data_IF_723261548107
#
_entry.id   IF_723261548107
#
_cell.length_a   1.000
_cell.length_b   1.000
_cell.length_c   1.000
_cell.angle_alpha   90.00
_cell.angle_beta   90.00
_cell.angle_gamma   90.00
#
_symmetry.space_group_name_H-M   'P 1'
#
loop_
_entity.id
_entity.type
_entity.pdbx_description
1 polymer ?
#
# COMPACT_ATOMS: atom_id res chain seq x y z
N UNK A 1 -8.00 3.09 71.63
CA UNK A 1 -7.42 2.49 70.69
C UNK A 1 -7.31 3.12 69.22
N UNK A 2 -6.30 3.53 68.78
CA UNK A 2 -5.31 4.68 67.84
C UNK A 2 -5.98 3.69 66.61
N UNK A 3 -6.91 4.67 65.57
CA UNK A 3 -6.94 4.46 64.29
C UNK A 3 -6.40 5.42 63.49
N UNK A 4 -5.61 4.90 62.34
CA UNK A 4 -5.00 5.80 61.74
C UNK A 4 -5.50 6.50 60.61
N UNK A 5 -5.38 7.53 60.07
CA UNK A 5 -5.60 8.35 58.85
C UNK A 5 -4.86 7.03 57.32
N UNK A 6 -5.70 6.77 56.37
CA UNK A 6 -5.05 6.67 55.19
C UNK A 6 -5.77 7.00 53.97
N UNK A 7 -4.85 8.28 53.99
CA UNK A 7 -5.05 8.54 51.99
C UNK A 7 -4.45 8.45 51.47
N UNK A 8 -5.01 7.15 50.20
CA UNK A 8 -4.34 6.80 49.16
C UNK A 8 -4.95 7.76 48.54
N UNK A 9 -3.55 7.85 47.21
CA UNK A 9 -3.98 9.23 46.46
C UNK A 9 -4.17 8.43 45.32
N UNK A 10 -5.25 8.75 44.13
CA UNK A 10 -5.42 8.17 43.21
C UNK A 10 -4.11 8.53 42.03
N UNK A 11 -3.31 7.88 41.41
CA UNK A 11 -2.55 8.54 40.00
C UNK A 11 -3.21 8.26 39.43
N UNK A 12 -3.72 9.31 38.61
CA UNK A 12 -4.27 9.48 37.47
C UNK A 12 -3.04 8.83 36.37
N UNK A 13 -2.64 7.69 36.01
CA UNK A 13 -1.90 7.83 34.93
C UNK A 13 -2.72 7.86 33.39
N UNK A 14 -2.84 9.48 32.69
CA UNK A 14 -3.14 8.97 31.32
C UNK A 14 -2.75 7.94 30.25
N UNK A 15 -3.25 6.67 30.35
CA UNK A 15 -3.20 5.63 28.71
C UNK A 15 -2.80 7.06 27.65
N UNK A 16 -1.77 7.27 27.03
CA UNK A 16 -1.24 7.99 25.98
C UNK A 16 -0.98 6.28 25.41
N UNK A 17 -1.71 6.13 24.02
CA UNK A 17 -1.72 4.74 23.50
C UNK A 17 -0.91 5.58 22.66
N UNK A 18 0.20 5.61 22.52
CA UNK A 18 1.02 5.63 20.93
C UNK A 18 0.67 4.57 20.13
N UNK A 19 -0.14 5.08 19.10
CA UNK A 19 -0.19 4.31 18.02
C UNK A 19 1.52 4.37 17.39
N UNK A 20 2.19 2.73 17.44
CA UNK A 20 3.59 2.46 16.72
C UNK A 20 2.75 2.05 15.61
N UNK A 21 2.75 3.24 14.93
CA UNK A 21 3.02 2.92 13.34
C UNK A 21 4.25 1.49 13.03
N UNK A 22 4.07 0.50 12.95
CA UNK A 22 5.14 -0.66 12.74
C UNK A 22 5.89 0.40 11.82
N UNK A 23 7.11 0.18 12.00
CA UNK A 23 8.46 0.67 10.53
C UNK A 23 8.13 -0.57 9.58
N UNK A 24 7.10 0.29 8.52
CA UNK A 24 7.19 -0.93 7.41
C UNK A 24 8.71 -1.42 6.91
N UNK A 25 8.31 -2.66 6.54
CA UNK A 25 9.96 -3.36 5.67
C UNK A 25 11.03 -2.79 5.18
N UNK A 26 11.97 -1.92 5.84
CA UNK A 26 13.04 -0.76 5.17
C UNK A 26 13.09 -1.68 3.39
N UNK A 27 12.64 -2.48 2.88
CA UNK A 27 13.17 -2.58 1.40
C UNK A 27 12.08 -3.84 0.73
N UNK A 28 11.23 -3.09 -0.14
CA UNK A 28 10.35 -3.78 -0.66
C UNK A 28 11.06 -4.48 -2.04
N UNK A 29 12.09 -4.23 -2.72
CA UNK A 29 12.96 -5.06 -3.53
C UNK A 29 13.36 -6.32 -3.52
N UNK A 30 13.04 -6.88 -2.57
CA UNK A 30 13.14 -8.05 -2.07
C UNK A 30 12.07 -8.86 -2.09
N UNK A 31 10.75 -8.37 -2.31
CA UNK A 31 9.77 -9.18 -2.06
C UNK A 31 9.15 -10.04 -3.26
N UNK A 32 9.11 -11.63 -3.55
CA UNK A 32 8.79 -12.43 -4.75
C UNK A 32 7.68 -12.10 -4.96
N UNK A 33 6.27 -11.42 -4.51
CA UNK A 33 5.06 -11.23 -4.81
C UNK A 33 4.87 -10.03 -5.08
N UNK A 34 5.21 -8.35 -5.32
CA UNK A 34 5.06 -7.15 -4.89
C UNK A 34 3.44 -7.12 -5.52
N UNK A 35 2.97 -7.63 -6.33
CA UNK A 35 1.76 -7.65 -7.35
C UNK A 35 0.56 -7.70 -5.58
N UNK A 36 1.21 -8.83 -5.19
CA UNK A 36 0.10 -9.49 -3.80
C UNK A 36 -0.27 -8.26 -3.16
N UNK A 37 0.84 -7.26 -3.06
CA UNK A 37 0.59 -6.39 -1.58
C UNK A 37 -0.43 -5.26 -1.87
N UNK A 38 -0.89 -5.13 -0.58
CA UNK A 38 -1.81 -4.19 -0.35
C UNK A 38 -3.46 -4.94 0.02
N UNK A 39 -4.40 -3.96 -0.05
CA UNK A 39 -5.85 -4.47 0.56
C UNK A 39 -6.99 -4.87 -1.09
N UNK A 40 -7.44 -5.90 -1.01
CA UNK A 40 -8.40 -6.47 -1.49
C UNK A 40 -9.52 -7.03 -1.56
N UNK A 41 -10.53 -6.15 -2.30
CA UNK A 41 -11.89 -6.25 -2.01
C UNK A 41 -12.68 -7.21 -2.77
N UNK A 42 -13.55 -7.81 -1.88
CA UNK A 42 -14.91 -8.26 -2.47
C UNK A 42 -15.83 -7.83 -2.47
N UNK A 43 -17.05 -7.10 -2.85
CA UNK A 43 -18.04 -6.73 -2.54
C UNK A 43 -19.35 -7.90 -3.40
N UNK A 44 -19.93 -8.06 -2.26
CA UNK A 44 -21.50 -8.48 -2.49
C UNK A 44 -22.21 -7.30 -3.43
N UNK A 45 -22.88 -7.87 -4.74
CA UNK A 45 -23.68 -6.78 -5.35
C UNK A 45 -25.18 -7.00 -4.97
N UNK A 46 -25.84 -7.98 -4.05
CA UNK A 46 -26.86 -8.50 -3.44
C UNK A 46 -26.62 -8.73 -2.00
N UNK A 47 -26.18 -7.63 -1.23
CA UNK A 47 -26.03 -7.64 0.45
C UNK A 47 -27.48 -7.76 1.22
N UNK A 48 -28.49 -7.82 0.56
CA UNK A 48 -29.90 -7.24 1.10
C UNK A 48 -30.40 -8.58 1.15
N UNK A 49 -30.78 -9.27 -0.32
CA UNK A 49 -31.35 -10.45 -0.64
C UNK A 49 -30.64 -11.26 -1.33
N UNK A 50 -29.06 -11.46 -1.06
CA UNK A 50 -28.25 -12.51 -1.47
C UNK A 50 -28.23 -13.72 -0.65
N UNK A 51 -28.15 -14.74 -1.09
CA UNK A 51 -27.35 -16.14 -0.27
C UNK A 51 -26.44 -15.71 0.81
N UNK A 52 -25.53 -14.72 0.25
CA UNK A 52 -24.44 -14.71 1.09
C UNK A 52 -24.64 -13.90 2.38
N UNK A 53 -24.47 -14.22 3.37
CA UNK A 53 -24.24 -13.25 4.60
C UNK A 53 -23.57 -12.67 5.06
N UNK A 54 -22.57 -11.57 3.46
CA UNK A 54 -21.89 -10.68 3.73
C UNK A 54 -22.16 -9.37 3.05
N UNK A 55 -21.79 -8.99 3.32
CA UNK A 55 -21.51 -6.78 2.05
C UNK A 55 -20.38 -6.47 1.61
N UNK A 56 -19.05 -6.90 2.73
CA UNK A 56 -18.03 -6.94 1.79
C UNK A 56 -16.69 -8.08 2.41
N UNK A 57 -15.58 -8.03 1.90
CA UNK A 57 -14.56 -8.68 2.23
C UNK A 57 -13.61 -8.12 2.01
N UNK A 58 -12.66 -7.77 2.71
CA UNK A 58 -11.44 -6.92 2.84
C UNK A 58 -10.37 -8.18 3.46
N UNK A 59 -9.23 -8.19 2.43
CA UNK A 59 -7.76 -8.99 2.43
C UNK A 59 -6.93 -8.00 2.07
N UNK A 60 -6.19 -8.13 3.45
CA UNK A 60 -5.11 -7.46 3.32
C UNK A 60 -3.44 -8.16 3.47
N UNK A 61 -2.87 -7.63 2.61
CA UNK A 61 -1.46 -8.74 2.45
C UNK A 61 -0.27 -7.75 2.50
N UNK A 62 0.58 -7.74 3.56
CA UNK A 62 1.77 -7.02 3.91
C UNK A 62 3.11 -7.42 3.31
N UNK A 63 4.14 -6.85 3.24
CA UNK A 63 5.11 -7.41 2.51
C UNK A 63 5.86 -7.88 4.01
N UNK A 64 5.56 -7.26 5.32
CA UNK A 64 5.78 -8.11 6.31
C UNK A 64 5.12 -9.57 6.90
N UNK A 65 4.66 -10.24 5.95
CA UNK A 65 4.01 -11.29 5.38
C UNK A 65 3.20 -11.68 6.62
N UNK A 66 2.22 -10.75 6.77
CA UNK A 66 1.23 -10.66 7.65
C UNK A 66 0.14 -10.49 6.79
N UNK A 67 -1.20 -11.05 6.95
CA UNK A 67 -2.13 -10.97 6.53
C UNK A 67 -3.39 -10.70 7.34
N UNK A 68 -4.56 -9.79 6.82
CA UNK A 68 -5.71 -9.57 8.02
C UNK A 68 -6.82 -9.99 6.71
N UNK A 69 -8.01 -10.26 7.48
CA UNK A 69 -9.36 -10.94 6.96
C UNK A 69 -10.33 -9.82 7.89
N UNK A 70 -10.69 -9.19 6.94
CA UNK A 70 -12.16 -8.44 7.51
C UNK A 70 -13.32 -8.90 6.75
N UNK A 71 -14.55 -10.00 7.38
CA UNK A 71 -15.93 -10.02 6.77
C UNK A 71 -17.20 -8.89 7.55
N UNK A 72 -17.11 -7.88 6.57
CA UNK A 72 -18.63 -7.65 7.08
C UNK A 72 -20.09 -8.14 7.21
N UNK A 73 -20.31 -8.60 7.73
CA UNK A 73 -21.36 -9.35 8.00
C UNK A 73 -22.79 -8.93 7.13
N UNK A 74 -24.25 -9.46 7.08
CA UNK A 74 -25.30 -8.28 6.44
C UNK A 74 -25.50 -7.51 7.24
N UNK A 75 -25.57 -7.92 9.07
CA UNK A 75 -26.23 -7.10 10.16
C UNK A 75 -24.81 -6.15 10.38
N UNK A 76 -24.10 -5.89 9.77
CA UNK A 76 -23.04 -4.90 10.01
C UNK A 76 -21.96 -4.95 10.93
N UNK A 77 -21.89 -6.21 11.29
CA UNK A 77 -20.95 -6.40 12.32
C UNK A 77 -19.58 -7.65 11.58
N UNK A 78 -18.45 -7.24 12.21
CA UNK A 78 -17.49 -7.65 11.76
C UNK A 78 -16.26 -8.53 12.18
N UNK A 79 -16.51 -9.89 11.71
CA UNK A 79 -15.52 -11.00 11.90
C UNK A 79 -14.31 -10.56 11.43
N UNK A 80 -13.22 -10.69 12.08
CA UNK A 80 -11.75 -10.32 11.87
C UNK A 80 -10.62 -11.72 12.47
N UNK A 81 -9.97 -11.72 10.85
CA UNK A 81 -8.94 -12.95 11.24
C UNK A 81 -7.25 -12.16 11.37
N UNK A 82 -6.43 -12.75 11.66
CA UNK A 82 -5.25 -12.16 10.67
C UNK A 82 -4.12 -13.26 11.55
N UNK A 83 -2.76 -13.06 10.99
CA UNK A 83 -1.54 -13.98 10.90
C UNK A 83 -0.76 -14.07 9.64
N UNK A 84 0.11 -14.82 9.73
CA UNK A 84 1.25 -15.10 9.00
C UNK A 84 0.84 -15.70 7.53
N UNK A 85 1.32 -15.20 6.29
CA UNK A 85 0.63 -16.02 4.85
C UNK A 85 2.44 -16.26 4.53
N UNK A 86 2.27 -17.21 3.26
CA UNK A 86 3.19 -17.00 2.60
C UNK A 86 2.79 -17.52 1.06
N UNK A 87 3.80 -17.06 -0.01
CA UNK A 87 2.99 -17.27 -1.04
C UNK A 87 3.93 -17.24 -2.44
N UNK A 88 3.96 -18.16 -3.32
CA UNK A 88 4.64 -18.75 -4.19
C UNK A 88 4.25 -18.11 -5.74
N UNK A 89 4.53 -18.17 -6.46
CA UNK A 89 4.01 -17.78 -7.98
C UNK A 89 2.53 -18.12 -8.27
N UNK A 90 2.03 -19.29 -7.86
CA UNK A 90 0.49 -19.96 -8.01
C UNK A 90 -0.39 -19.75 -6.73
N UNK A 91 0.55 -20.23 -5.66
CA UNK A 91 0.02 -20.63 -4.09
C UNK A 91 -0.06 -19.54 -3.37
N UNK A 92 -1.23 -19.26 -2.73
CA UNK A 92 -0.81 -18.69 -1.17
C UNK A 92 -1.13 -19.52 0.00
N UNK A 93 -0.54 -19.30 1.50
CA UNK A 93 -0.96 -20.47 2.06
C UNK A 93 -1.14 -19.30 3.28
N UNK A 94 -2.83 -18.92 4.55
CA UNK A 94 -2.81 -18.61 5.21
C UNK A 94 -2.69 -18.85 6.29
N UNK A 95 -2.42 -18.36 6.97
CA UNK A 95 -2.75 -19.17 8.92
C UNK A 95 -0.67 -19.92 9.12
N UNK A 96 -0.01 -19.54 8.52
CA UNK A 96 1.28 -20.85 8.04
C UNK A 96 1.42 -21.48 9.88
N UNK A 97 1.54 -20.76 10.51
CA UNK A 97 1.73 -21.58 12.46
C UNK A 97 0.25 -21.58 12.75
N UNK A 98 -1.08 -21.43 12.17
CA UNK A 98 -2.37 -22.11 13.02
C UNK A 98 -2.19 -23.77 13.08
N UNK A 99 -3.11 -24.40 13.30
CA UNK A 99 -3.66 -25.43 13.35
C UNK A 99 -4.36 -26.29 12.05
N UNK A 100 -4.71 -25.11 11.19
CA UNK A 100 -5.56 -24.96 10.12
C UNK A 100 -5.58 -24.23 9.20
N UNK A 101 -4.11 -24.01 8.47
CA UNK A 101 -3.43 -23.50 7.52
C UNK A 101 -4.46 -24.22 6.52
N UNK A 102 -4.93 -22.58 5.26
CA UNK A 102 -5.32 -22.60 4.49
C UNK A 102 -4.35 -22.26 3.18
N UNK A 103 -5.15 -23.27 2.30
CA UNK A 103 -4.35 -23.11 1.10
C UNK A 103 -4.81 -22.85 -0.46
N UNK A 104 -4.26 -21.80 -0.85
CA UNK A 104 -5.67 -21.07 -2.08
C UNK A 104 -4.28 -21.26 -3.38
N UNK A 105 -4.92 -21.77 -4.80
CA UNK A 105 -4.62 -21.79 -5.75
C UNK A 105 -4.82 -20.08 -6.10
N UNK A 106 -3.91 -19.45 -6.45
CA UNK A 106 -4.12 -18.04 -6.68
C UNK A 106 -3.48 -16.99 -8.45
N UNK A 107 -3.98 -16.44 -9.08
CA UNK A 107 -3.72 -16.11 -10.45
C UNK A 107 -4.25 -14.08 -9.92
N UNK A 108 -3.27 -13.81 -10.18
CA UNK A 108 -3.23 -12.12 -10.10
C UNK A 108 -2.61 -11.34 -11.07
N UNK A 109 -3.07 -9.95 -11.06
CA UNK A 109 -2.33 -9.09 -11.99
C UNK A 109 -2.21 -7.36 -11.02
N UNK A 110 -1.68 -6.48 -11.56
CA UNK A 110 -1.83 -5.38 -10.53
C UNK A 110 -3.24 -4.36 -10.23
N UNK A 111 -4.54 -5.34 -10.50
CA UNK A 111 -5.53 -5.23 -9.59
C UNK A 111 -6.41 -5.96 -9.52
N UNK A 112 -6.33 -7.12 -9.94
CA UNK A 112 -6.92 -8.41 -9.72
C UNK A 112 -6.55 -9.44 -8.95
N UNK A 113 -7.12 -9.86 -8.28
CA UNK A 113 -6.64 -11.26 -7.34
C UNK A 113 -7.69 -12.12 -7.38
N UNK A 114 -7.60 -13.31 -8.05
CA UNK A 114 -8.63 -14.47 -8.17
C UNK A 114 -7.68 -15.62 -7.02
N UNK A 115 -8.69 -16.04 -6.33
CA UNK A 115 -8.26 -17.05 -5.21
C UNK A 115 -9.21 -18.29 -5.31
N UNK A 116 -9.09 -19.48 -6.15
CA UNK A 116 -9.97 -20.71 -6.19
C UNK A 116 -11.14 -20.18 -6.81
N UNK A 117 -11.00 -19.04 -7.44
CA UNK A 117 -12.42 -19.02 -8.88
C UNK A 117 -12.86 -17.46 -8.20
N UNK A 118 -12.53 -17.15 -6.93
CA UNK A 118 -13.16 -15.71 -6.25
C UNK A 118 -12.49 -14.61 -6.68
N UNK A 119 -12.67 -13.60 -7.41
CA UNK A 119 -12.09 -12.74 -7.92
C UNK A 119 -12.45 -11.36 -6.92
N UNK A 120 -11.03 -11.05 -5.98
CA UNK A 120 -11.25 -9.65 -5.49
C UNK A 120 -10.64 -8.44 -6.31
N UNK A 121 -10.48 -7.29 -5.86
CA UNK A 121 -10.06 -5.92 -6.69
C UNK A 121 -9.03 -5.22 -5.67
N UNK A 122 -8.34 -4.24 -5.86
CA UNK A 122 -7.19 -4.45 -5.20
C UNK A 122 -7.63 -2.96 -4.55
N UNK A 123 -7.96 -2.72 -3.42
CA UNK A 123 -8.07 -1.11 -3.34
C UNK A 123 -7.53 -0.22 -3.74
N UNK A 124 -7.82 1.00 -4.32
CA UNK A 124 -7.31 2.48 -4.56
C UNK A 124 -6.95 3.37 -3.27
N UNK A 125 -6.09 3.45 -3.28
CA UNK A 125 -5.61 4.90 -2.59
C UNK A 125 -6.58 6.55 -3.62
N UNK A 126 -7.68 6.74 -3.67
CA UNK A 126 -8.37 6.88 -4.53
C UNK A 126 -7.55 8.77 -4.81
N UNK A 127 -6.46 9.29 -4.06
CA UNK A 127 -6.13 10.29 -3.75
C UNK A 127 -4.67 10.36 -4.31
N UNK A 128 -4.12 9.41 -4.84
CA UNK A 128 -3.00 9.42 -5.46
C UNK A 128 -2.66 9.53 -6.93
N UNK A 129 -3.73 8.67 -7.69
CA UNK A 129 -4.06 8.56 -8.65
C UNK A 129 -4.20 9.88 -9.18
N UNK A 130 -3.67 10.37 -10.81
CA UNK A 130 -3.53 11.63 -11.09
C UNK A 130 -2.38 11.69 -12.39
N UNK A 131 -2.37 13.36 -12.34
CA UNK A 131 -1.44 13.41 -13.63
C UNK A 131 -0.69 14.19 -12.85
N UNK A 132 1.08 14.48 -12.46
CA UNK A 132 1.30 14.99 -11.91
C UNK A 132 2.70 15.58 -12.90
N UNK A 133 2.96 17.14 -12.20
CA UNK A 133 3.96 17.32 -13.20
C UNK A 133 5.12 18.47 -11.91
N UNK A 134 6.01 18.48 -12.20
CA UNK A 134 7.36 18.86 -11.23
C UNK A 134 7.41 20.17 -10.86
N UNK A 135 7.27 20.80 -10.44
CA UNK A 135 7.10 21.93 -9.82
C UNK A 135 8.88 22.21 -9.17
N UNK A 136 9.36 21.33 -8.05
CA UNK A 136 10.65 21.63 -8.09
C UNK A 136 11.38 20.38 -7.78
N UNK A 137 12.68 20.44 -8.13
CA UNK A 137 13.27 19.33 -8.75
C UNK A 137 14.83 19.78 -7.96
N UNK A 138 15.15 18.70 -7.17
CA UNK A 138 16.88 18.77 -6.65
C UNK A 138 17.09 16.55 -6.10
N UNK A 139 18.74 17.28 -5.79
CA UNK A 139 18.92 15.75 -5.85
C UNK A 139 20.39 15.55 -6.77
N UNK A 140 21.52 15.05 -6.33
CA UNK A 140 22.74 15.43 -7.45
C UNK A 140 22.26 14.47 -8.59
N UNK A 141 21.47 13.32 -8.62
CA UNK A 141 21.26 12.51 -9.79
C UNK A 141 20.48 13.31 -10.89
N UNK A 142 19.72 14.35 -10.39
CA UNK A 142 18.70 15.33 -11.35
C UNK A 142 19.77 16.16 -11.60
N UNK A 143 20.70 16.67 -11.26
CA UNK A 143 21.61 17.61 -11.27
C UNK A 143 22.54 17.13 -12.50
N UNK A 144 23.13 15.81 -12.24
CA UNK A 144 24.07 15.13 -13.06
C UNK A 144 23.74 15.07 -14.25
N UNK A 145 22.40 14.94 -14.66
CA UNK A 145 21.37 14.11 -15.80
C UNK A 145 20.64 15.24 -15.97
N UNK A 146 21.18 16.80 -15.67
CA UNK A 146 20.23 17.94 -16.30
C UNK A 146 19.01 17.52 -16.52
N UNK A 147 18.30 17.47 -15.41
CA UNK A 147 16.54 17.30 -16.03
C UNK A 147 15.97 18.29 -15.29
N UNK A 148 15.31 19.06 -16.43
CA UNK A 148 14.45 20.32 -15.95
C UNK A 148 12.95 19.93 -15.43
N UNK A 149 12.62 18.63 -15.84
CA UNK A 149 11.19 18.25 -16.06
C UNK A 149 11.01 16.80 -15.62
N UNK A 150 9.89 16.82 -14.68
CA UNK A 150 9.93 15.57 -14.14
C UNK A 150 7.73 14.91 -14.52
N UNK A 151 7.41 14.32 -15.10
CA UNK A 151 6.02 14.34 -14.79
C UNK A 151 5.65 12.73 -14.78
N UNK A 152 4.40 12.72 -14.04
CA UNK A 152 4.28 11.38 -13.21
C UNK A 152 2.55 11.28 -13.92
N UNK A 153 2.46 10.21 -14.27
CA UNK A 153 1.03 9.67 -14.48
C UNK A 153 0.76 8.06 -13.72
N UNK A 154 -0.26 8.48 -12.58
CA UNK A 154 -0.72 6.95 -11.91
C UNK A 154 -2.09 6.79 -12.46
N UNK A 155 -2.19 5.56 -12.69
CA UNK A 155 -3.47 5.75 -13.16
C UNK A 155 -4.45 4.74 -11.63
N UNK A 156 -5.65 4.74 -12.01
CA UNK A 156 -6.67 4.18 -11.09
C UNK A 156 -6.18 2.74 -11.21
N UNK A 157 -5.75 1.89 -12.51
CA UNK A 157 -6.25 0.91 -12.51
C UNK A 157 -3.94 -0.07 -12.01
N UNK A 158 -3.49 0.95 -11.71
CA UNK A 158 -2.39 0.83 -11.12
C UNK A 158 -0.93 1.12 -12.03
N UNK A 159 -1.80 0.93 -13.07
CA UNK A 159 -0.52 1.68 -14.27
C UNK A 159 0.08 2.84 -14.41
N UNK A 160 1.35 2.91 -14.25
CA UNK A 160 2.16 4.56 -14.39
C UNK A 160 2.70 4.79 -15.81
N UNK A 161 3.21 5.63 -15.75
CA UNK A 161 3.77 6.91 -16.91
C UNK A 161 4.78 7.81 -16.26
N UNK A 162 6.17 7.50 -16.37
CA UNK A 162 7.00 8.65 -15.76
C UNK A 162 7.63 8.98 -17.26
N UNK A 163 8.02 10.40 -17.02
CA UNK A 163 8.73 10.85 -18.29
C UNK A 163 9.45 12.35 -17.54
N UNK A 164 10.51 11.95 -17.88
CA UNK A 164 11.70 12.83 -17.86
C UNK A 164 12.12 13.72 -18.79
N UNK A 165 12.26 15.02 -18.67
CA UNK A 165 13.17 15.53 -19.75
C UNK A 165 14.29 16.46 -19.36
N UNK A 166 14.89 16.42 -19.90
CA UNK A 166 16.35 17.70 -19.87
C UNK A 166 16.68 18.37 -20.60
N UNK A 167 17.15 19.31 -20.09
CA UNK A 167 17.67 20.93 -20.58
C UNK A 167 17.71 20.80 -21.88
N UNK A 168 18.37 20.28 -22.53
CA UNK A 168 18.73 19.99 -24.00
C UNK A 168 17.60 19.31 -24.89
N UNK A 169 16.06 19.31 -24.33
CA UNK A 169 14.88 18.69 -24.50
C UNK A 169 15.16 17.35 -24.87
N UNK A 170 16.17 16.34 -24.37
CA UNK A 170 15.91 15.12 -24.77
C UNK A 170 14.73 14.65 -23.75
N UNK A 171 13.67 13.63 -24.26
CA UNK A 171 12.72 12.80 -23.54
C UNK A 171 13.53 11.55 -23.07
N UNK A 172 12.79 10.95 -21.73
CA UNK A 172 13.06 9.63 -21.53
C UNK A 172 11.55 9.33 -21.18
N UNK A 173 10.85 8.14 -21.64
CA UNK A 173 9.57 7.93 -21.08
C UNK A 173 9.66 5.65 -20.89
N UNK A 174 9.48 5.65 -19.34
CA UNK A 174 9.12 4.38 -18.80
C UNK A 174 7.83 4.46 -18.50
N UNK A 175 7.47 3.41 -18.75
CA UNK A 175 6.01 2.64 -18.47
C UNK A 175 6.13 1.24 -17.71
N UNK A 176 5.06 1.03 -16.61
CA UNK A 176 4.55 0.23 -15.98
C UNK A 176 3.27 -0.28 -15.04
N UNK A 177 3.90 -0.66 -14.07
CA UNK A 177 2.68 -0.95 -13.09
C UNK A 177 3.23 -0.08 -11.60
N UNK A 178 2.78 0.25 -10.74
CA UNK A 178 2.85 0.48 -9.55
C UNK A 178 2.56 -0.13 -8.23
N UNK A 179 2.96 0.00 -7.61
CA UNK A 179 2.19 -0.31 -5.67
C UNK A 179 2.28 0.42 -4.44
N UNK A 180 1.37 0.23 -3.69
CA UNK A 180 2.40 1.64 -2.31
C UNK A 180 1.86 0.40 -1.45
N UNK A 181 2.94 0.65 -0.53
CA UNK A 181 3.00 0.47 1.22
C UNK A 181 3.59 1.23 2.06
N UNK A 182 2.39 1.54 2.65
CA UNK A 182 2.69 2.94 3.71
C UNK A 182 2.95 4.22 2.65
N UNK A 183 4.38 4.59 3.00
CA UNK A 183 4.85 5.82 2.11
C UNK A 183 5.37 5.64 1.49
N UNK A 184 5.96 3.84 0.80
CA UNK A 184 6.24 3.96 0.18
C UNK A 184 5.41 3.69 -1.40
N UNK A 185 6.32 4.18 -2.77
CA UNK A 185 5.61 4.20 -4.06
C UNK A 185 6.62 3.62 -4.64
N UNK A 186 6.17 2.18 -5.74
CA UNK A 186 7.16 1.33 -5.94
C UNK A 186 6.76 1.86 -7.54
N UNK A 187 7.46 1.78 -8.06
CA UNK A 187 7.34 1.69 -9.92
C UNK A 187 7.96 0.82 -10.46
N UNK A 188 7.32 -0.11 -11.14
CA UNK A 188 7.96 -1.53 -11.48
C UNK A 188 7.95 -1.93 -13.22
N UNK A 189 8.30 -1.68 -13.77
CA UNK A 189 8.72 -1.82 -15.00
C UNK A 189 9.92 -3.40 -15.83
N UNK A 190 9.61 -3.01 -17.23
CA UNK A 190 10.20 -4.27 -17.90
C UNK A 190 11.63 -4.32 -17.53
N UNK A 191 12.79 -3.44 -17.19
CA UNK A 191 14.04 -3.81 -16.72
C UNK A 191 14.50 -2.83 -15.51
N UNK A 192 13.04 -3.27 -14.49
CA UNK A 192 13.71 -2.71 -13.32
C UNK A 192 12.85 -1.85 -12.34
N UNK A 193 13.10 -1.70 -11.35
CA UNK A 193 11.91 -0.88 -10.18
C UNK A 193 12.89 0.45 -9.98
N UNK A 194 11.77 1.06 -9.35
CA UNK A 194 11.82 2.52 -8.93
C UNK A 194 11.28 2.23 -7.36
N UNK A 195 12.13 2.49 -6.51
CA UNK A 195 11.61 2.79 -5.11
C UNK A 195 11.79 4.17 -4.13
N UNK A 196 10.47 4.73 -4.17
CA UNK A 196 10.71 6.10 -3.72
C UNK A 196 9.26 6.10 -2.07
N UNK A 197 10.19 7.08 -1.50
CA UNK A 197 8.55 7.55 -0.43
C UNK A 197 8.03 8.41 -1.12
N UNK A 198 6.61 8.71 -0.40
CA UNK A 198 5.82 9.60 -0.90
C UNK A 198 5.30 10.46 0.16
N UNK A 199 4.70 11.70 -0.32
CA UNK A 199 3.99 12.12 1.15
C UNK A 199 2.97 12.82 -0.06
N UNK A 200 1.77 13.17 0.69
CA UNK A 200 0.85 13.39 -0.44
C UNK A 200 -0.30 14.36 0.93
N UNK A 201 -0.11 15.71 -0.52
CA UNK A 201 -0.84 16.52 0.85
C UNK A 201 -1.67 17.43 -0.78
N UNK A 202 -2.30 16.68 -0.76
CA UNK A 202 -3.98 17.57 -1.76
C UNK A 202 -3.85 17.40 -3.25
N UNK A 203 -2.81 18.22 -3.82
CA UNK A 203 -2.61 18.63 -4.98
C UNK A 203 -0.87 18.96 -5.10
N UNK A 204 -0.24 18.25 -4.36
CA UNK A 204 1.36 18.54 -4.10
C UNK A 204 1.65 16.81 -3.83
N UNK A 205 2.03 15.91 -4.89
CA UNK A 205 2.98 14.85 -4.20
C UNK A 205 4.41 15.10 -4.19
N UNK A 206 5.34 14.94 -3.10
CA UNK A 206 6.73 14.84 -2.70
C UNK A 206 6.73 13.31 -2.79
N UNK A 207 8.16 12.89 -3.94
CA UNK A 207 8.71 12.05 -3.95
C UNK A 207 10.37 11.73 -3.57
N UNK A 208 10.95 11.00 -3.13
CA UNK A 208 12.02 11.16 -2.86
C UNK A 208 12.39 9.71 -2.78
N UNK A 209 13.92 9.44 -2.95
CA UNK A 209 14.61 8.18 -3.14
C UNK A 209 15.33 8.31 -1.37
N UNK A 210 15.38 6.72 -1.01
CA UNK A 210 16.13 7.02 0.13
C UNK A 210 18.03 6.87 -0.02
N UNK A 211 18.13 7.14 -1.56
CA UNK A 211 20.03 7.48 -1.83
C UNK A 211 19.96 8.98 -1.74
N UNK A 212 18.57 9.52 -1.33
CA UNK A 212 18.95 11.04 -1.60
C UNK A 212 19.41 11.51 -3.18
N UNK A 213 19.43 10.65 -4.34
CA UNK A 213 19.73 10.97 -5.85
C UNK A 213 18.52 12.07 -6.27
N UNK A 214 17.57 11.62 -5.90
CA UNK A 214 16.04 12.43 -6.25
C UNK A 214 15.09 12.88 -4.95
N UNK A 215 14.90 14.27 -5.20
CA UNK A 215 13.86 15.14 -4.34
C UNK A 215 12.67 15.43 -5.64
N UNK A 216 11.87 15.06 -5.87
CA UNK A 216 10.92 15.81 -6.37
C UNK A 216 9.16 15.99 -6.22
N UNK A 217 9.43 17.93 -6.11
CA UNK A 217 7.64 18.04 -5.56
C UNK A 217 6.91 17.72 -6.77
N UNK A 218 6.19 17.55 -7.19
CA UNK A 218 5.27 17.43 -7.95
C UNK A 218 3.66 18.09 -7.71
N UNK A 219 3.30 19.15 -8.27
CA UNK A 219 1.75 19.71 -8.86
C UNK A 219 1.05 18.56 -9.39
N UNK A 220 -0.07 18.49 -8.83
CA UNK A 220 -1.68 17.73 -9.86
C UNK A 220 -1.52 18.94 -10.68
N UNK A 221 -1.90 18.34 -12.40
CA UNK A 221 -2.70 18.69 -13.51
C UNK A 221 -3.96 18.43 -13.26
N UNK A 222 -4.78 19.77 -13.86
CA UNK A 222 -6.35 19.59 -13.54
C UNK A 222 -6.73 20.19 -14.91
#
# INVERSE_FOLDING_TARGET
MRHFLLFLAVIMFPFTQANEVGEAPSDLTYFDTPLLLGDWYLVNPDPESGREDFRAIKLSLGSDYQFQIDIQKRDYSVDHWQGMYAANEDTIILGLNSDQPQVYQYESNHHMLNLNGVTFTKGLPNALAGIWSSAHLSGEGMIANQINRVDLVLQPDFVFMFRVTSEGGSESVTQGVYYTEGNHLVLLYENGEHNTTYTLERDKLTLEEESGEMLAVLDRVR
#
